data_IF_172038546045
#
_entry.id   IF_172038546045
#
_cell.length_a   1.000
_cell.length_b   1.000
_cell.length_c   1.000
_cell.angle_alpha   90.00
_cell.angle_beta   90.00
_cell.angle_gamma   90.00
#
_symmetry.space_group_name_H-M   'P 1'
#
loop_
_entity.id
_entity.type
_entity.pdbx_description
1 polymer ?
#
# COMPACT_ATOMS: atom_id res chain seq x y z
N UNK A 1 -4.28 -9.69 7.55
CA UNK A 1 -5.83 -9.27 8.56
C UNK A 1 -6.49 -10.35 9.29
N UNK A 2 -6.73 -11.58 8.52
CA UNK A 2 -7.28 -12.77 9.07
C UNK A 2 -6.57 -13.01 10.69
N UNK A 3 -5.33 -13.29 10.48
CA UNK A 3 -4.81 -13.46 11.87
C UNK A 3 -4.34 -12.49 12.88
N UNK A 4 -4.50 -10.68 12.40
CA UNK A 4 -4.72 -9.90 12.99
C UNK A 4 -5.87 -9.59 13.64
N UNK A 5 -6.72 -10.25 13.37
CA UNK A 5 -8.20 -10.40 13.65
C UNK A 5 -8.29 -11.28 14.62
N UNK A 6 -8.24 -12.71 14.69
CA UNK A 6 -7.79 -13.92 15.66
C UNK A 6 -7.38 -13.84 16.57
N UNK A 7 -6.15 -12.67 16.25
CA UNK A 7 -4.99 -12.61 17.83
C UNK A 7 -5.43 -11.54 18.30
N UNK A 8 -6.35 -10.61 17.53
CA UNK A 8 -6.94 -9.00 18.62
C UNK A 8 -5.83 -7.70 18.57
N UNK A 9 -4.87 -8.48 17.10
CA UNK A 9 -3.62 -7.66 17.15
C UNK A 9 -4.30 -6.31 15.61
N UNK A 10 -3.88 -4.88 16.42
CA UNK A 10 -4.30 -4.05 15.29
C UNK A 10 -3.63 -4.52 14.07
N UNK A 11 -3.93 -4.62 12.75
CA UNK A 11 -3.57 -5.10 11.47
C UNK A 11 -3.70 -4.38 9.98
N UNK A 12 -2.50 -3.55 9.42
CA UNK A 12 -3.01 -3.22 8.31
C UNK A 12 -2.51 -4.10 6.94
N UNK A 13 -3.69 -4.26 5.61
CA UNK A 13 -2.54 -4.60 4.62
C UNK A 13 -3.08 -3.42 3.78
N UNK A 14 -2.21 -3.90 2.61
CA UNK A 14 -1.73 -2.85 1.93
C UNK A 14 -2.67 -4.14 0.44
N UNK A 15 -3.23 -4.19 -0.67
CA UNK A 15 -3.70 -4.57 -1.46
C UNK A 15 -4.24 -6.47 -0.93
N UNK A 16 -4.33 -6.31 0.51
CA UNK A 16 -4.61 -7.54 0.71
C UNK A 16 -5.95 -7.87 0.23
N UNK A 17 -6.50 -9.35 0.26
CA UNK A 17 -7.51 -10.16 0.11
C UNK A 17 -8.38 -9.75 1.26
N UNK A 18 -9.94 -9.52 0.85
CA UNK A 18 -11.15 -9.47 2.02
C UNK A 18 -10.85 -11.03 2.66
N UNK A 19 -11.60 -10.69 3.60
CA UNK A 19 -12.24 -11.60 4.42
C UNK A 19 -13.63 -11.98 4.96
N UNK A 20 -14.80 -10.87 4.55
CA UNK A 20 -16.18 -11.44 5.41
C UNK A 20 -16.37 -12.49 5.03
N UNK A 21 -16.49 -12.87 3.75
CA UNK A 21 -17.24 -14.46 3.75
C UNK A 21 -16.02 -15.45 4.45
N UNK A 22 -14.85 -15.40 3.67
CA UNK A 22 -13.55 -16.29 4.53
C UNK A 22 -13.32 -16.27 6.16
N UNK A 23 -13.79 -15.64 6.76
CA UNK A 23 -13.81 -15.60 7.91
C UNK A 23 -14.28 -16.95 8.51
N UNK A 24 -15.67 -17.35 7.97
CA UNK A 24 -16.51 -18.57 8.04
C UNK A 24 -15.99 -20.03 8.56
N UNK A 25 -14.66 -20.10 7.59
CA UNK A 25 -14.22 -20.98 7.65
C UNK A 25 -12.83 -21.31 8.33
N UNK A 26 -12.43 -20.47 9.30
CA UNK A 26 -11.62 -20.51 10.41
C UNK A 26 -11.93 -21.03 12.16
N UNK A 27 -11.17 -21.73 12.84
CA UNK A 27 -11.28 -21.95 13.81
C UNK A 27 -9.94 -21.78 15.03
N UNK A 28 -10.71 -20.88 15.99
CA UNK A 28 -11.94 -20.16 15.87
C UNK A 28 -12.64 -19.30 14.93
N UNK A 29 -13.98 -19.29 14.85
CA UNK A 29 -14.59 -18.37 13.82
C UNK A 29 -14.36 -16.93 13.59
N UNK A 30 -13.67 -16.01 13.14
CA UNK A 30 -13.77 -14.88 12.97
C UNK A 30 -14.72 -14.16 12.98
N UNK A 31 -15.29 -13.07 14.11
CA UNK A 31 -16.54 -11.95 13.97
C UNK A 31 -16.19 -11.27 12.71
N UNK A 32 -17.17 -10.52 12.33
CA UNK A 32 -17.33 -9.05 11.60
C UNK A 32 -16.86 -8.45 12.67
N UNK A 33 -17.36 -8.52 13.88
CA UNK A 33 -16.81 -7.30 14.27
C UNK A 33 -14.97 -7.13 14.85
N UNK A 34 -14.37 -8.74 15.05
CA UNK A 34 -12.82 -8.14 15.12
C UNK A 34 -12.63 -8.05 13.46
N UNK A 35 -12.77 -8.16 12.67
CA UNK A 35 -12.62 -7.81 11.42
C UNK A 35 -12.34 -6.09 11.11
N UNK A 36 -13.38 -5.73 11.71
CA UNK A 36 -13.70 -4.23 11.61
C UNK A 36 -12.59 -3.57 12.67
N UNK A 37 -12.61 -3.95 14.06
CA UNK A 37 -11.86 -3.65 14.95
C UNK A 37 -10.75 -3.75 14.77
N UNK A 38 -9.90 -4.83 14.48
CA UNK A 38 -8.66 -4.72 14.23
C UNK A 38 -7.97 -5.14 12.91
N UNK A 39 -8.50 -5.14 11.97
CA UNK A 39 -7.98 -5.16 10.60
C UNK A 39 -8.71 -3.48 9.67
N UNK A 40 -7.46 -3.44 8.96
CA UNK A 40 -7.80 -2.09 7.98
C UNK A 40 -7.47 -2.63 6.90
N UNK A 41 -8.03 -2.65 5.89
CA UNK A 41 -7.42 -2.94 3.97
C UNK A 41 -7.38 -2.01 3.56
N UNK A 42 -6.12 -1.46 2.81
CA UNK A 42 -6.24 -0.64 1.51
C UNK A 42 -5.67 -1.10 0.34
N UNK A 43 -6.95 -0.53 -0.63
CA UNK A 43 -7.51 -1.51 -1.43
C UNK A 43 -6.88 -0.42 -2.85
N UNK A 44 -5.96 -0.83 -3.81
CA UNK A 44 -6.09 -0.63 -4.81
C UNK A 44 -7.06 -0.54 -5.65
N UNK A 45 -6.98 0.80 -7.07
CA UNK A 45 -8.22 0.43 -7.87
C UNK A 45 -7.74 -0.57 -9.05
N UNK A 46 -8.72 -1.08 -9.60
CA UNK A 46 -8.34 -2.42 -10.54
C UNK A 46 -7.31 -3.99 -10.24
N UNK A 47 -7.00 -3.89 -8.38
CA UNK A 47 -6.26 -4.50 -8.10
C UNK A 47 -7.19 -6.18 -7.65
N UNK A 48 -7.29 -6.86 -8.51
CA UNK A 48 -8.58 -8.04 -8.63
C UNK A 48 -8.31 -8.65 -7.57
N UNK A 49 -7.03 -9.12 -6.20
CA UNK A 49 -6.61 -9.54 -5.06
C UNK A 49 -7.71 -8.91 -4.13
N UNK A 50 -7.41 -7.91 -4.12
CA UNK A 50 -8.08 -6.65 -2.42
C UNK A 50 -9.70 -6.62 -3.52
N UNK A 51 -10.18 -7.46 -4.61
CA UNK A 51 -11.26 -7.28 -4.66
C UNK A 51 -12.13 -8.94 -4.18
N UNK A 52 -11.19 -9.65 -3.98
CA UNK A 52 -11.76 -11.07 -3.93
C UNK A 52 -12.56 -10.94 -2.31
N UNK A 53 -13.24 -11.52 -2.27
CA UNK A 53 -14.04 -11.64 -0.63
C UNK A 53 -14.47 -10.43 -0.74
N UNK A 54 -15.91 -10.16 0.36
CA UNK A 54 -16.59 -9.02 0.53
C UNK A 54 -15.59 -8.02 1.30
N UNK A 55 -15.77 -6.88 1.01
CA UNK A 55 -15.17 -5.73 2.18
C UNK A 55 -15.44 -5.90 3.68
N UNK A 56 -14.70 -5.65 4.60
CA UNK A 56 -14.83 -5.49 6.00
C UNK A 56 -15.01 -3.71 5.69
N UNK A 57 -15.81 -3.30 6.72
CA UNK A 57 -15.96 -1.33 6.95
C UNK A 57 -14.77 -0.75 6.92
N UNK A 58 -13.43 -1.40 7.37
CA UNK A 58 -12.91 -0.22 7.74
C UNK A 58 -11.87 -0.49 6.31
N UNK A 59 -11.57 0.25 5.65
CA UNK A 59 -10.56 0.54 4.40
C UNK A 59 -10.69 1.66 3.82
N UNK A 60 -9.73 1.62 2.93
CA UNK A 60 -9.41 2.94 1.81
C UNK A 60 -9.24 2.76 0.64
N UNK A 61 -9.94 3.19 -0.55
CA UNK A 61 -9.70 2.96 -1.30
C UNK A 61 -8.49 4.06 -2.33
N UNK A 62 -7.22 3.12 -3.02
CA UNK A 62 -6.90 4.45 -3.61
C UNK A 62 -6.77 4.11 -4.88
N UNK A 63 -5.56 4.76 -5.56
CA UNK A 63 -5.55 5.23 -7.00
C UNK A 63 -4.71 4.00 -7.35
N UNK A 64 -4.78 3.60 -9.08
CA UNK A 64 -3.25 2.64 -9.28
C UNK A 64 -3.10 3.74 -10.57
N UNK A 65 -1.56 3.58 -10.68
CA UNK A 65 -1.53 4.40 -11.84
C UNK A 65 -0.33 3.59 -13.34
N UNK A 66 -0.72 1.97 -12.82
CA UNK A 66 -0.14 1.07 -13.58
C UNK A 66 -1.42 0.72 -14.54
N UNK A 67 -0.51 0.80 -16.05
CA UNK A 67 -1.41 0.45 -17.08
C UNK A 67 -2.81 -0.32 -17.17
N UNK A 68 -3.49 0.06 -18.00
CA UNK A 68 -4.63 -0.69 -18.13
C UNK A 68 -4.82 -1.94 -18.48
N UNK A 69 -3.46 -2.42 -18.98
CA UNK A 69 -3.50 -3.34 -19.58
C UNK A 69 -2.85 -4.12 -18.78
N UNK A 70 -2.32 -4.58 -17.41
CA UNK A 70 -2.05 -5.31 -16.67
C UNK A 70 -2.49 -5.48 -15.84
N UNK A 71 -3.36 -6.63 -15.78
CA UNK A 71 -4.46 -7.02 -14.98
C UNK A 71 -3.56 -7.24 -13.26
N UNK A 72 -2.02 -7.67 -13.25
CA UNK A 72 -1.62 -7.95 -11.77
C UNK A 72 -0.90 -6.20 -11.45
N UNK A 73 -0.96 -5.41 -12.16
CA UNK A 73 -0.23 -4.24 -12.69
C UNK A 73 -0.53 -3.20 -10.84
N UNK A 74 -1.84 -3.58 -10.85
CA UNK A 74 -2.09 -2.83 -9.44
C UNK A 74 -1.84 -3.68 -7.62
N UNK A 75 -1.82 -5.02 -7.77
CA UNK A 75 -1.82 -5.87 -7.19
C UNK A 75 0.12 -6.05 -6.16
N UNK A 76 0.67 -5.16 -5.89
CA UNK A 76 1.38 -4.47 -5.17
C UNK A 76 1.76 -3.56 -3.71
N UNK A 77 2.25 -4.12 -2.94
CA UNK A 77 1.89 -3.30 -1.61
C UNK A 77 2.85 -2.56 -1.67
N UNK A 78 4.00 -2.70 -2.55
CA UNK A 78 5.12 -1.56 -2.92
C UNK A 78 4.40 -0.17 -3.43
N UNK A 79 3.39 -0.56 -4.59
CA UNK A 79 2.90 0.72 -5.06
C UNK A 79 2.17 1.17 -4.58
N UNK A 80 0.91 0.52 -3.82
CA UNK A 80 0.00 0.59 -2.56
C UNK A 80 0.94 1.93 -1.79
N UNK A 81 1.81 1.31 -1.20
CA UNK A 81 2.92 2.52 0.01
C UNK A 81 3.25 3.77 -1.29
N UNK A 82 3.66 3.44 -2.16
CA UNK A 82 4.45 4.71 -2.98
C UNK A 82 3.02 5.87 -3.83
N UNK A 83 1.76 5.04 -4.41
CA UNK A 83 0.57 6.19 -4.18
C UNK A 83 -0.01 6.82 -2.73
N UNK A 84 -0.47 5.84 -1.34
CA UNK A 84 0.08 6.94 -0.36
C UNK A 84 0.79 8.02 -0.21
N UNK A 85 2.33 7.70 -0.32
CA UNK A 85 3.20 8.38 -0.03
C UNK A 85 2.63 9.70 -0.96
N UNK A 86 2.82 9.21 -2.19
CA UNK A 86 2.90 10.79 -3.29
C UNK A 86 1.91 11.72 -3.13
N UNK A 87 0.00 10.68 -2.79
CA UNK A 87 -1.05 11.57 -2.81
C UNK A 87 -1.01 12.60 -0.92
N UNK A 88 -0.62 11.67 -0.21
CA UNK A 88 -0.97 12.00 1.10
C UNK A 88 0.39 12.72 2.01
N UNK A 89 1.83 12.03 1.34
CA UNK A 89 3.20 13.37 1.27
C UNK A 89 3.11 14.37 1.61
N UNK A 90 4.13 14.98 2.37
CA UNK A 90 4.35 15.80 2.35
C UNK A 90 5.98 16.41 2.63
N UNK A 91 6.25 17.67 1.67
CA UNK A 91 7.74 18.03 1.53
C UNK A 91 8.95 17.32 2.26
N UNK A 92 8.61 17.41 3.97
CA UNK A 92 9.59 16.47 4.70
C UNK A 92 9.65 14.93 4.53
N UNK A 93 9.07 14.79 3.78
CA UNK A 93 8.72 13.18 3.73
C UNK A 93 8.35 12.73 2.35
N UNK A 94 9.42 12.81 1.35
CA UNK A 94 9.33 12.37 0.24
C UNK A 94 9.27 11.18 -0.15
N UNK A 95 8.31 10.65 -1.58
CA UNK A 95 8.26 9.50 -1.98
C UNK A 95 9.72 8.75 -2.14
N UNK A 96 10.05 7.45 -1.87
CA UNK A 96 11.06 6.54 -2.51
C UNK A 96 11.36 6.63 -3.53
N UNK A 97 12.59 6.22 -4.12
CA UNK A 97 12.90 6.51 -5.49
C UNK A 97 12.63 5.29 -5.94
N UNK A 98 12.44 4.17 -5.36
CA UNK A 98 11.33 3.25 -5.99
C UNK A 98 10.69 3.25 -6.35
N UNK A 99 9.78 4.02 -6.18
CA UNK A 99 8.57 4.64 -6.42
C UNK A 99 8.71 5.49 -7.73
N UNK A 100 10.02 5.89 -8.15
CA UNK A 100 10.00 6.97 -9.15
C UNK A 100 10.51 5.82 -10.30
N UNK A 101 11.37 4.85 -9.99
CA UNK A 101 12.29 4.20 -10.98
C UNK A 101 11.65 2.67 -11.15
N UNK A 102 10.91 2.25 -11.10
CA UNK A 102 10.35 1.02 -10.74
C UNK A 102 9.08 0.99 -10.91
N UNK A 103 8.21 2.09 -10.47
CA UNK A 103 6.68 2.43 -10.48
C UNK A 103 6.38 3.58 -11.20
N UNK A 104 7.10 4.82 -12.02
CA UNK A 104 6.66 5.42 -12.77
C UNK A 104 5.72 6.76 -11.97
N UNK A 105 5.95 6.31 -10.50
CA UNK A 105 5.12 7.86 -9.76
C UNK A 105 6.31 9.15 -10.59
N UNK A 106 5.56 10.21 -10.84
CA UNK A 106 5.74 11.23 -10.88
C UNK A 106 7.15 12.17 -9.78
N UNK A 107 8.23 12.84 -10.06
CA UNK A 107 9.06 13.49 -9.00
C UNK A 107 8.10 14.28 -7.83
N UNK A 108 8.55 14.17 -7.06
CA UNK A 108 7.63 15.03 -5.87
C UNK A 108 7.57 16.04 -5.76
N UNK A 109 7.13 17.50 -5.90
CA UNK A 109 7.57 18.58 -6.04
C UNK A 109 7.63 19.47 -4.93
N UNK A 110 8.83 19.83 -4.36
CA UNK A 110 9.08 20.76 -3.12
C UNK A 110 8.60 22.05 -3.69
N UNK A 111 8.12 22.78 -2.26
CA UNK A 111 7.25 24.50 -2.50
C UNK A 111 8.76 24.68 -3.07
N UNK A 112 9.53 24.64 -2.54
CA UNK A 112 10.85 25.81 -2.38
C UNK A 112 11.77 25.38 -3.94
N UNK A 113 11.03 24.94 -5.00
CA UNK A 113 11.35 24.62 -6.60
C UNK A 113 11.73 23.52 -6.39
N UNK A 114 12.34 23.03 -7.34
CA UNK A 114 12.61 21.87 -8.35
C UNK A 114 14.37 20.96 -7.68
N UNK A 115 14.59 20.83 -6.44
CA UNK A 115 15.84 19.85 -6.29
C UNK A 115 15.89 19.00 -7.81
N UNK A 116 17.17 18.91 -8.41
CA UNK A 116 16.99 17.98 -9.42
C UNK A 116 17.05 16.78 -8.86
N UNK A 117 16.40 15.45 -9.98
CA UNK A 117 16.74 14.29 -9.84
C UNK A 117 17.84 13.58 -8.89
N UNK A 118 19.32 13.98 -9.02
CA UNK A 118 20.37 13.26 -8.59
C UNK A 118 20.22 13.63 -6.78
N UNK A 119 19.89 14.74 -6.27
CA UNK A 119 19.98 15.22 -4.69
C UNK A 119 18.75 14.78 -4.11
N UNK A 120 18.04 14.54 -4.47
CA UNK A 120 17.16 13.46 -3.33
C UNK A 120 17.19 11.63 -3.60
N UNK A 121 17.79 11.45 -4.63
CA UNK A 121 17.72 9.94 -4.96
C UNK A 121 18.92 9.73 -5.27
N UNK A 122 20.24 10.39 -5.15
CA UNK A 122 21.56 9.51 -5.16
C UNK A 122 22.20 9.53 -3.87
N UNK A 123 21.34 9.81 -2.88
CA UNK A 123 21.58 9.62 -1.12
C UNK A 123 21.30 8.51 -0.95
N UNK A 124 20.01 7.84 -1.31
CA UNK A 124 18.99 6.42 -0.69
C UNK A 124 19.90 5.30 -1.11
N UNK A 125 20.32 5.16 -2.56
CA UNK A 125 21.30 4.35 -3.43
C UNK A 125 22.76 4.16 -2.72
N UNK A 126 23.15 5.39 -2.38
CA UNK A 126 25.13 5.20 -2.04
C UNK A 126 24.50 4.92 -0.66
N UNK A 127 23.71 5.19 0.46
CA UNK A 127 23.85 4.89 1.68
C UNK A 127 23.60 3.00 1.68
N UNK A 128 22.97 2.74 0.92
CA UNK A 128 22.62 1.45 0.91
C UNK A 128 24.20 0.33 0.59
N UNK A 129 25.09 1.15 -0.01
CA UNK A 129 26.35 0.23 -0.43
C UNK A 129 27.32 0.85 0.46
N UNK A 130 27.15 1.20 1.10
CA UNK A 130 28.08 1.64 2.42
C UNK A 130 28.00 1.06 3.49
N UNK A 131 26.92 -0.11 4.15
CA UNK A 131 27.37 -0.69 5.19
C UNK A 131 27.20 -2.60 4.75
N UNK A 132 27.75 -2.70 3.50
CA UNK A 132 27.84 -4.12 3.34
C UNK A 132 29.35 -4.15 3.25
#
# INVERSE_FOLDING_TARGET
MITGAQTKTPSVALSGPNAVISRLTLDPVVTVDDLKKYTFNIVPDRDPVARFDDLSQNYQRINCEAAANSPGGCHSAALALCEIMYTCGREERPIPCSCVYEHHYPYPKLISGDPSMNEMCYDEICKQTEET
#
